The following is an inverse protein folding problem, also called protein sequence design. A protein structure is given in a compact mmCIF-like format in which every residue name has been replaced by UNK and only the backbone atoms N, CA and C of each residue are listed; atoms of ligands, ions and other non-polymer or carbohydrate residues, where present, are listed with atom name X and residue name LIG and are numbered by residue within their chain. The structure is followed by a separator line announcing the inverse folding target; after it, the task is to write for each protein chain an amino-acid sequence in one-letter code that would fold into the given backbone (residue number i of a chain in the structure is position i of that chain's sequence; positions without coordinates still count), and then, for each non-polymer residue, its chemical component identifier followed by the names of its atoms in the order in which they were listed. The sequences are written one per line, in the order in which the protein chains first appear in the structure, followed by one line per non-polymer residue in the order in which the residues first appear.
data_IF_933752443218
#
_entry.id   IF_933752443218
#
_cell.length_a   1.000
_cell.length_b   1.000
_cell.length_c   1.000
_cell.angle_alpha   90.00
_cell.angle_beta   90.00
_cell.angle_gamma   90.00
#
_symmetry.space_group_name_H-M   'P 1'
#
loop_
_entity.id
_entity.type
_entity.pdbx_description
1 polymer ?
#
# COMPACT_ATOMS: atom_id res chain seq x y z
N UNK A 1 4.48 -15.15 -24.26
CA UNK A 1 3.26 -15.00 -23.86
C UNK A 1 3.82 -12.90 -24.11
N UNK A 2 2.67 -12.85 -25.31
CA UNK A 2 3.03 -11.04 -25.60
C UNK A 2 2.64 -10.29 -24.46
N UNK A 3 3.46 -9.19 -23.85
CA UNK A 3 3.32 -8.40 -22.93
C UNK A 3 1.86 -7.83 -23.37
N UNK A 4 0.64 -7.83 -22.99
CA UNK A 4 -0.42 -6.84 -23.03
C UNK A 4 0.15 -5.70 -22.21
N UNK A 5 0.37 -4.51 -23.14
CA UNK A 5 0.12 -3.21 -22.30
C UNK A 5 -1.24 -2.86 -22.55
N UNK A 6 -1.99 -3.00 -21.44
CA UNK A 6 -2.81 -2.37 -20.73
C UNK A 6 -3.39 -0.79 -20.67
N UNK A 7 -3.88 -0.89 -22.32
CA UNK A 7 -3.96 0.80 -22.38
C UNK A 7 -4.12 1.60 -21.14
N UNK A 8 -3.87 3.02 -21.27
CA UNK A 8 -3.70 3.81 -19.56
C UNK A 8 -5.19 4.03 -19.24
N UNK A 9 -4.77 3.87 -17.78
CA UNK A 9 -6.54 4.64 -17.32
C UNK A 9 -6.86 5.59 -17.89
N UNK A 10 -8.38 5.61 -18.32
CA UNK A 10 -9.13 6.80 -18.49
C UNK A 10 -8.81 7.81 -17.33
N UNK A 11 -9.46 9.03 -17.89
CA UNK A 11 -9.72 9.75 -16.66
C UNK A 11 -10.84 9.56 -15.63
N UNK A 12 -11.32 9.24 -15.87
CA UNK A 12 -13.31 8.43 -15.44
C UNK A 12 -12.97 7.27 -14.56
N UNK A 13 -11.61 6.84 -14.77
CA UNK A 13 -11.34 5.46 -14.32
C UNK A 13 -10.46 5.80 -12.95
N UNK A 14 -9.86 6.46 -13.29
CA UNK A 14 -8.88 7.57 -12.25
C UNK A 14 -9.94 8.31 -11.42
N UNK A 15 -10.98 8.67 -11.47
CA UNK A 15 -11.60 9.57 -10.60
C UNK A 15 -12.26 8.13 -9.93
N UNK A 16 -12.81 7.08 -10.63
CA UNK A 16 -13.38 5.92 -9.62
C UNK A 16 -12.70 5.02 -8.80
N UNK A 17 -11.12 5.50 -9.12
CA UNK A 17 -10.41 4.58 -8.23
C UNK A 17 -10.19 5.94 -6.69
N UNK A 18 -10.00 7.01 -7.04
CA UNK A 18 -10.23 7.83 -5.38
C UNK A 18 -11.44 7.62 -5.38
N UNK A 19 -12.53 7.62 -5.52
CA UNK A 19 -13.95 7.30 -5.27
C UNK A 19 -14.13 6.37 -4.58
N UNK A 20 -13.44 5.10 -5.05
CA UNK A 20 -13.09 3.61 -4.60
C UNK A 20 -12.65 3.67 -2.89
N UNK A 21 -11.15 4.24 -3.43
CA UNK A 21 -9.93 4.59 -2.06
C UNK A 21 -10.70 5.72 -1.37
N UNK A 22 -11.55 6.50 -0.86
CA UNK A 22 -12.23 7.13 0.00
C UNK A 22 -13.21 6.05 0.55
N UNK A 23 -14.24 5.78 -0.25
CA UNK A 23 -15.33 4.58 0.37
C UNK A 23 -14.57 3.83 1.11
N UNK A 24 -13.48 3.02 0.81
CA UNK A 24 -12.27 2.05 1.49
C UNK A 24 -11.50 2.53 3.07
N UNK A 25 -11.63 3.92 2.94
CA UNK A 25 -11.25 4.78 4.10
C UNK A 25 -9.41 4.84 3.87
N UNK A 26 -9.11 4.13 2.55
CA UNK A 26 -7.70 4.61 1.87
C UNK A 26 -7.21 5.93 1.66
N UNK A 27 -8.15 6.86 1.76
CA UNK A 27 -7.89 7.76 1.43
C UNK A 27 -8.78 8.87 2.32
N UNK A 28 -8.37 10.20 3.21
CA UNK A 28 -9.57 11.03 3.75
C UNK A 28 -9.81 11.68 2.40
N UNK A 29 -11.12 12.39 2.69
CA UNK A 29 -11.57 13.88 1.96
C UNK A 29 -11.13 14.70 1.58
N UNK A 30 -10.12 15.35 2.40
CA UNK A 30 -9.01 15.84 1.82
C UNK A 30 -7.99 15.55 0.79
N UNK A 31 -7.71 14.36 0.88
CA UNK A 31 -5.88 13.98 0.18
C UNK A 31 -7.24 13.34 -0.92
N UNK A 32 -8.66 13.27 -1.13
CA UNK A 32 -9.33 12.86 -2.35
C UNK A 32 -9.41 13.83 -3.19
N UNK A 33 -9.88 15.00 -2.73
CA UNK A 33 -10.12 16.71 -3.49
C UNK A 33 -8.46 16.69 -3.87
N UNK A 34 -7.54 16.83 -3.08
CA UNK A 34 -6.27 17.09 -3.96
C UNK A 34 -5.87 16.25 -4.89
N UNK A 35 -6.15 15.08 -4.66
CA UNK A 35 -6.03 14.09 -6.08
C UNK A 35 -7.20 14.30 -7.52
N UNK A 36 -8.46 14.44 -6.98
CA UNK A 36 -8.95 15.14 -7.90
C UNK A 36 -9.21 16.30 -9.03
N UNK A 37 -8.53 17.35 -7.76
CA UNK A 37 -8.23 18.96 -8.29
C UNK A 37 -6.65 18.44 -9.38
N UNK A 38 -5.30 17.48 -8.82
CA UNK A 38 -4.26 17.40 -9.66
C UNK A 38 -4.72 16.66 -10.86
N UNK A 39 -6.20 15.34 -10.95
CA UNK A 39 -6.15 14.93 -11.64
C UNK A 39 -6.94 15.72 -13.06
N UNK A 40 -7.48 17.10 -12.54
CA UNK A 40 -8.30 17.92 -13.51
C UNK A 40 -6.86 18.95 -14.35
N UNK A 41 -6.20 19.15 -13.72
CA UNK A 41 -5.44 20.33 -14.02
C UNK A 41 -3.88 19.53 -14.97
N UNK A 42 -4.14 17.84 -14.71
CA UNK A 42 -3.10 16.86 -15.84
C UNK A 42 -4.07 16.91 -16.95
N UNK A 43 -5.61 16.46 -16.59
CA UNK A 43 -6.34 16.42 -18.06
C UNK A 43 -6.57 17.77 -18.49
N UNK A 44 -5.93 19.18 -18.43
CA UNK A 44 -6.05 19.85 -18.85
C UNK A 44 -7.56 20.72 -18.46
N UNK A 45 -8.47 19.93 -18.17
CA UNK A 45 -9.78 20.63 -17.45
C UNK A 45 -10.22 21.37 -15.96
N UNK A 46 -9.24 22.49 -15.56
CA UNK A 46 -8.94 23.19 -14.96
C UNK A 46 -7.88 24.58 -15.03
N UNK A 47 -8.52 25.75 -14.81
CA UNK A 47 -7.35 26.75 -15.03
C UNK A 47 -6.03 26.51 -14.62
N UNK A 48 -5.13 26.90 -15.17
CA UNK A 48 -3.56 26.78 -14.44
C UNK A 48 -3.03 27.70 -13.59
N UNK A 49 -3.52 26.83 -12.55
CA UNK A 49 -2.88 27.34 -10.89
C UNK A 49 -1.13 27.66 -11.25
N UNK A 50 -0.40 29.07 -10.54
CA UNK A 50 0.36 29.19 -10.78
C UNK A 50 1.48 27.93 -10.38
N UNK A 51 2.65 27.28 -10.99
CA UNK A 51 3.19 26.29 -10.38
C UNK A 51 3.86 26.37 -8.89
N UNK A 52 2.40 26.26 -8.11
CA UNK A 52 3.74 25.59 -6.50
C UNK A 52 4.44 24.33 -7.07
N UNK A 53 5.53 25.20 -7.27
CA UNK A 53 7.06 24.08 -7.88
C UNK A 53 6.47 22.93 -7.06
N UNK A 54 5.84 21.74 -7.35
CA UNK A 54 6.98 20.50 -6.60
C UNK A 54 7.90 20.49 -7.25
N UNK A 55 9.05 20.54 -6.71
CA UNK A 55 10.44 20.52 -7.32
C UNK A 55 10.78 19.27 -7.94
N UNK A 56 11.40 18.95 -9.18
CA UNK A 56 11.68 17.80 -9.45
C UNK A 56 12.42 17.05 -8.87
N UNK A 57 13.19 17.34 -8.18
CA UNK A 57 14.18 16.75 -6.75
C UNK A 57 12.75 15.79 -5.58
N UNK A 58 11.55 16.70 -5.19
CA UNK A 58 11.02 15.66 -4.91
C UNK A 58 9.88 14.73 -5.46
N UNK A 59 9.94 15.08 -6.55
CA UNK A 59 8.88 14.37 -7.60
C UNK A 59 10.04 12.50 -7.63
N UNK A 60 11.47 13.14 -7.99
CA UNK A 60 12.16 12.36 -7.78
C UNK A 60 12.42 11.45 -6.81
N UNK A 61 12.09 11.72 -5.52
CA UNK A 61 12.53 11.42 -4.61
C UNK A 61 11.25 10.37 -4.22
N UNK A 62 9.90 11.21 -4.72
CA UNK A 62 8.28 10.24 -4.12
C UNK A 62 8.54 9.05 -5.15
N UNK A 63 8.91 9.29 -6.39
CA UNK A 63 9.05 7.77 -7.43
C UNK A 63 10.07 6.85 -6.90
N UNK A 64 11.33 7.11 -6.09
CA UNK A 64 11.66 6.24 -5.71
C UNK A 64 11.63 5.69 -3.99
N UNK A 65 10.85 6.43 -3.48
CA UNK A 65 10.24 5.87 -2.51
C UNK A 65 8.84 4.78 -2.71
N UNK A 66 8.43 5.28 -3.64
CA UNK A 66 7.48 4.40 -4.59
C UNK A 66 7.99 3.00 -4.84
N UNK A 67 9.22 3.14 -5.66
CA UNK A 67 9.88 1.74 -6.44
C UNK A 67 10.03 0.82 -5.41
N UNK A 68 10.83 1.38 -4.27
CA UNK A 68 11.37 0.59 -3.07
C UNK A 68 10.25 0.08 -2.28
N UNK A 69 9.53 0.43 -2.17
CA UNK A 69 8.14 -0.12 -1.24
C UNK A 69 7.62 -1.30 -2.53
N UNK A 70 7.57 -0.64 -3.72
CA UNK A 70 6.90 -1.74 -4.72
C UNK A 70 7.85 -3.28 -4.74
N UNK A 71 9.20 -2.82 -4.83
CA UNK A 71 10.29 -4.01 -4.76
C UNK A 71 10.35 -4.66 -3.26
N UNK A 72 9.87 -3.87 -2.31
CA UNK A 72 9.94 -4.67 -0.70
C UNK A 72 8.80 -5.71 -1.00
N UNK A 73 7.52 -5.36 -1.60
CA UNK A 73 6.27 -6.07 -1.60
C UNK A 73 5.97 -7.18 -2.55
N UNK A 74 6.86 -7.04 -4.04
CA UNK A 74 7.55 -8.38 -4.07
C UNK A 74 8.40 -8.85 -3.79
N UNK A 75 9.72 -8.53 -2.84
CA UNK A 75 10.13 -9.35 -2.26
C UNK A 75 9.47 -10.46 -1.11
N UNK A 76 8.68 -9.74 -0.45
CA UNK A 76 7.90 -10.30 0.80
C UNK A 76 6.85 -11.48 0.49
N UNK A 77 6.29 -11.25 -0.82
CA UNK A 77 5.32 -11.80 -1.64
C UNK A 77 5.70 -12.96 -1.62
N UNK A 78 7.37 -12.94 -2.60
CA UNK A 78 8.46 -14.50 -3.41
C UNK A 78 8.84 -15.16 -2.14
N UNK A 79 8.81 -13.78 -0.77
CA UNK A 79 9.55 -15.24 0.42
C UNK A 79 8.31 -15.54 1.17
N UNK A 80 7.06 -15.14 0.63
CA UNK A 80 6.18 -16.34 1.21
C UNK A 80 5.68 -17.47 0.54
N UNK A 81 6.19 -17.23 -0.78
CA UNK A 81 5.62 -18.50 -1.80
C UNK A 81 6.63 -19.75 -1.99
N UNK A 82 7.74 -19.19 -1.27
CA UNK A 82 9.33 -20.15 -1.40
C UNK A 82 9.25 -20.85 -0.47
N UNK A 83 8.27 -21.26 0.64
CA UNK A 83 8.23 -22.16 1.76
C UNK A 83 7.75 -23.25 1.45
N UNK A 84 8.18 -24.69 1.53
CA UNK A 84 8.03 -25.89 1.31
C UNK A 84 6.86 -26.17 2.54
N UNK A 85 5.41 -26.88 1.91
CA UNK A 85 4.51 -27.50 2.44
C UNK A 85 5.05 -27.92 4.17
N UNK A 86 4.11 -27.85 5.07
CA UNK A 86 4.39 -28.79 6.32
C UNK A 86 3.65 -30.06 5.93
N UNK A 87 4.47 -30.89 6.37
CA UNK A 87 4.51 -32.47 6.45
C UNK A 87 4.20 -33.02 7.79
N UNK A 88 2.91 -32.76 8.39
CA UNK A 88 2.86 -32.90 10.22
C UNK A 88 1.60 -32.21 10.06
N UNK A 89 0.96 -32.99 11.14
CA UNK A 89 -0.29 -32.47 11.83
C UNK A 89 -0.18 -31.60 13.18
N UNK A 90 0.94 -31.74 13.49
CA UNK A 90 1.67 -30.67 14.45
C UNK A 90 2.24 -29.83 13.98
N UNK A 91 2.70 -30.14 12.45
CA UNK A 91 3.46 -28.37 11.93
C UNK A 91 1.95 -28.00 11.27
N UNK A 92 0.45 -28.22 11.36
CA UNK A 92 -0.52 -27.97 10.64
C UNK A 92 -1.00 -26.73 11.32
N UNK A 93 -0.95 -26.93 12.61
CA UNK A 93 -1.28 -26.21 13.96
C UNK A 93 -0.33 -24.67 14.18
N UNK A 94 1.11 -25.40 13.97
CA UNK A 94 2.38 -24.28 14.15
C UNK A 94 1.93 -23.38 12.74
N UNK A 95 1.94 -23.90 11.82
CA UNK A 95 1.28 -22.95 10.19
C UNK A 95 0.17 -22.39 10.34
N UNK A 96 -0.81 -22.73 11.08
CA UNK A 96 -1.91 -21.95 11.06
C UNK A 96 -2.14 -20.84 12.29
N UNK A 97 -1.12 -20.99 13.39
CA UNK A 97 -0.55 -19.70 14.44
C UNK A 97 0.44 -18.67 13.40
N UNK A 98 1.32 -19.20 12.55
CA UNK A 98 2.13 -18.94 11.55
C UNK A 98 1.52 -17.80 10.80
N UNK A 99 0.66 -18.66 9.70
CA UNK A 99 -0.29 -17.97 9.24
C UNK A 99 -0.98 -16.51 9.64
N UNK A 100 -1.56 -17.25 10.75
CA UNK A 100 -2.32 -16.33 11.49
C UNK A 100 -1.59 -14.56 11.87
N UNK A 101 -0.45 -14.80 12.29
CA UNK A 101 0.60 -13.92 12.66
C UNK A 101 1.02 -13.32 11.43
N UNK A 102 1.34 -14.09 10.00
CA UNK A 102 1.58 -13.07 8.96
C UNK A 102 0.20 -12.07 8.79
N UNK A 103 -0.67 -12.74 8.53
CA UNK A 103 -2.26 -12.35 8.59
C UNK A 103 -2.16 -10.58 9.26
N UNK A 104 -2.24 -11.41 10.46
CA UNK A 104 -1.98 -9.93 11.61
C UNK A 104 -1.32 -8.73 10.90
N UNK A 105 -0.02 -8.94 10.85
CA UNK A 105 1.47 -8.28 10.65
C UNK A 105 0.90 -7.81 9.17
N UNK A 106 0.95 -8.58 8.22
CA UNK A 106 0.33 -7.78 7.15
C UNK A 106 -1.09 -6.65 7.04
N UNK A 107 -2.28 -6.89 7.73
CA UNK A 107 -2.89 -6.41 8.02
C UNK A 107 -2.36 -4.90 8.91
N UNK A 108 -1.70 -5.13 9.78
CA UNK A 108 -1.06 -3.84 10.53
C UNK A 108 -0.40 -2.99 9.86
N UNK A 109 0.36 -3.66 8.96
CA UNK A 109 1.42 -2.76 8.19
C UNK A 109 0.38 -2.05 7.30
N UNK A 110 -0.51 -2.64 6.37
CA UNK A 110 -1.38 -2.03 5.41
C UNK A 110 -2.57 -0.65 6.68
N UNK A 111 -2.68 -1.05 7.53
CA UNK A 111 -3.04 -0.17 8.83
C UNK A 111 -2.32 1.17 9.43
N UNK A 112 -0.64 1.13 8.84
CA UNK A 112 0.09 1.73 9.60
C UNK A 112 -0.03 3.12 8.50
N UNK A 113 -0.31 2.65 7.34
CA UNK A 113 -0.53 3.87 5.96
C UNK A 113 -1.96 4.77 6.08
N UNK A 114 -2.99 4.51 7.07
CA UNK A 114 -4.30 4.82 7.57
C UNK A 114 -4.17 5.69 8.65
N UNK A 115 -4.44 6.66 8.72
CA UNK A 115 -3.94 8.17 9.75
C UNK A 115 -5.67 7.44 10.92
N UNK A 116 -6.37 6.97 10.67
CA UNK A 116 -7.05 6.37 11.61
C UNK A 116 -6.62 5.31 12.23
N UNK A 117 -6.38 4.67 11.41
CA UNK A 117 -5.69 3.33 11.89
C UNK A 117 -4.34 3.11 12.60
N UNK A 118 -3.45 4.22 12.76
CA UNK A 118 -2.35 4.01 12.60
C UNK A 118 -1.56 4.22 14.52
N UNK A 119 -2.45 4.30 14.72
CA UNK A 119 -1.78 3.92 16.36
C UNK A 119 -2.35 2.40 16.98
N UNK A 120 -3.61 1.85 16.16
CA UNK A 120 -3.75 0.32 16.30
C UNK A 120 -2.65 -0.50 15.63
N UNK A 121 -2.23 0.38 14.57
CA UNK A 121 -1.11 -0.54 13.45
C UNK A 121 0.25 -0.66 14.72
N UNK A 122 0.28 0.56 15.16
CA UNK A 122 1.67 0.65 15.95
C UNK A 122 1.81 -0.33 17.14
N UNK A 123 0.69 -0.24 17.47
CA UNK A 123 0.38 -0.99 18.89
C UNK A 123 1.08 -2.72 18.68
N UNK A 124 -0.09 -2.99 18.03
CA UNK A 124 -0.04 -4.36 17.22
C UNK A 124 1.39 -4.78 16.86
N UNK A 125 2.43 -4.30 16.09
CA UNK A 125 3.56 -4.36 16.04
C UNK A 125 4.80 -4.23 16.45
N UNK A 126 4.24 -3.47 17.56
CA UNK A 126 5.48 -3.74 18.56
C UNK A 126 5.33 -4.67 19.38
N UNK A 127 3.55 -4.80 19.57
CA UNK A 127 3.74 -6.19 20.69
C UNK A 127 4.34 -7.44 20.04
N UNK A 128 4.10 -7.52 18.51
CA UNK A 128 4.62 -8.54 17.56
C UNK A 128 6.38 -8.83 17.85
N UNK A 129 6.70 -7.58 18.13
CA UNK A 129 8.43 -7.51 17.85
C UNK A 129 8.58 -7.61 19.09
N UNK A 130 8.62 -7.40 20.08
CA UNK A 130 8.43 -7.53 21.45
C UNK A 130 8.67 -8.90 22.06
N UNK A 131 7.86 -10.16 21.06
CA UNK A 131 7.27 -11.53 21.27
C UNK A 131 8.63 -12.43 20.57
N UNK A 132 9.15 -11.22 19.54
CA UNK A 132 10.36 -12.36 18.68
C UNK A 132 11.97 -11.22 19.99
N UNK A 133 11.70 -10.98 20.91
CA UNK A 133 13.10 -10.18 21.78
C UNK A 133 12.84 -11.23 22.87
N UNK A 134 11.98 -11.62 23.32
CA UNK A 134 11.69 -12.24 24.92
C UNK A 134 12.14 -14.31 24.73
N UNK A 135 12.35 -14.06 23.30
CA UNK A 135 12.93 -15.99 22.87
C UNK A 135 14.29 -15.63 22.95
#
# INVERSE_FOLDING_TARGET
MPNTVSAPPTYEQLLNLVARAERKGGLDHAEGERLRQGLRQLSGRAPVLPPDTVDAADMAELRKKYDNLRKQVWRRDRRAAARPAPSGPDDAAEKDARDALRRVTALAQRWSFIPAKRRAAAAILTTIRNEDADE
#
